data_IF_450408188443
#
_entry.id   IF_450408188443
#
_cell.length_a   1.000
_cell.length_b   1.000
_cell.length_c   1.000
_cell.angle_alpha   90.00
_cell.angle_beta   90.00
_cell.angle_gamma   90.00
#
_symmetry.space_group_name_H-M   'P 1'
#
loop_
_entity.id
_entity.type
_entity.pdbx_description
1 polymer ?
#
# COMPACT_ATOMS: atom_id res chain seq x y z
N UNK A 1 -3.38 16.05 -13.79
CA UNK A 1 -3.17 14.43 -12.45
C UNK A 1 -4.73 14.26 -12.64
N UNK A 2 -5.54 14.71 -11.32
CA UNK A 2 -6.60 14.30 -11.16
C UNK A 2 -7.70 14.56 -12.31
N UNK A 3 -7.95 16.17 -13.16
CA UNK A 3 -8.82 15.99 -13.97
C UNK A 3 -7.85 14.75 -15.37
N UNK A 4 -6.91 14.75 -15.48
CA UNK A 4 -6.54 13.89 -16.97
C UNK A 4 -6.91 12.36 -16.05
N UNK A 5 -6.78 11.85 -14.64
CA UNK A 5 -7.26 10.54 -14.42
C UNK A 5 -8.83 10.74 -14.75
N UNK A 6 -9.52 11.68 -14.42
CA UNK A 6 -11.22 11.65 -14.63
C UNK A 6 -11.83 11.66 -16.26
N UNK A 7 -10.55 12.04 -16.79
CA UNK A 7 -11.18 12.25 -18.45
C UNK A 7 -11.06 10.88 -19.22
N UNK A 8 -10.28 9.81 -18.30
CA UNK A 8 -10.12 8.41 -18.49
C UNK A 8 -10.96 7.77 -17.53
N UNK A 9 -11.85 7.97 -16.21
CA UNK A 9 -12.75 7.39 -15.60
C UNK A 9 -13.37 8.47 -15.14
N UNK A 10 -14.31 8.84 -15.29
CA UNK A 10 -15.64 10.54 -15.09
C UNK A 10 -15.65 9.59 -13.13
N UNK A 11 -16.21 8.54 -12.55
CA UNK A 11 -16.04 8.11 -11.94
C UNK A 11 -15.49 7.70 -10.38
N UNK A 12 -13.87 7.83 -10.93
CA UNK A 12 -12.95 7.84 -10.16
C UNK A 12 -12.77 8.49 -8.79
N UNK A 13 -12.69 7.95 -7.84
CA UNK A 13 -12.27 8.52 -6.56
C UNK A 13 -10.56 8.34 -6.67
N UNK A 14 -9.95 9.85 -6.35
CA UNK A 14 -8.94 9.61 -5.96
C UNK A 14 -8.70 9.68 -4.18
N UNK A 15 -7.99 8.87 -3.90
CA UNK A 15 -6.93 8.93 -2.38
C UNK A 15 -5.76 9.75 -2.20
N UNK A 16 -5.22 10.54 -1.94
CA UNK A 16 -3.76 10.76 -1.67
C UNK A 16 -3.39 10.57 -0.32
N UNK A 17 -2.16 10.59 -0.37
CA UNK A 17 -1.25 10.58 0.73
C UNK A 17 0.04 10.88 0.76
N UNK A 18 0.16 11.11 2.08
CA UNK A 18 1.89 11.56 2.17
C UNK A 18 2.64 10.84 2.55
N UNK A 19 3.91 10.61 1.79
CA UNK A 19 4.30 9.06 2.68
C UNK A 19 5.04 9.43 4.45
N UNK A 20 5.30 8.71 4.98
CA UNK A 20 6.15 8.57 6.38
C UNK A 20 7.07 8.64 6.14
N UNK A 21 8.02 8.07 5.02
CA UNK A 21 9.01 8.19 4.74
C UNK A 21 10.13 9.51 4.84
N UNK A 22 11.06 9.48 6.17
CA UNK A 22 12.11 10.38 5.86
C UNK A 22 13.40 11.16 4.86
N UNK A 23 12.82 11.73 4.27
CA UNK A 23 14.05 12.37 3.43
C UNK A 23 14.81 13.43 3.97
N UNK A 24 15.64 12.59 4.01
CA UNK A 24 17.07 12.84 4.75
C UNK A 24 18.15 13.09 4.70
N UNK A 25 18.45 13.40 2.80
CA UNK A 25 19.27 13.67 2.12
C UNK A 25 20.15 14.81 1.82
N UNK A 26 18.97 15.97 2.08
CA UNK A 26 19.36 17.35 2.02
C UNK A 26 18.99 18.27 3.62
N UNK A 27 18.79 17.22 4.98
CA UNK A 27 19.01 17.40 6.24
C UNK A 27 17.31 17.28 6.90
N UNK A 28 17.12 17.56 8.35
CA UNK A 28 15.97 17.15 8.79
C UNK A 28 14.78 18.61 8.35
N UNK A 29 15.52 20.06 8.22
CA UNK A 29 14.56 21.14 7.71
C UNK A 29 14.15 20.83 6.36
N UNK A 30 14.60 20.48 5.51
CA UNK A 30 14.07 20.39 3.99
C UNK A 30 12.93 19.30 4.24
N UNK A 31 13.37 18.20 4.87
CA UNK A 31 12.55 16.73 5.03
C UNK A 31 11.02 17.65 5.46
N UNK A 32 11.33 18.42 6.40
CA UNK A 32 9.92 18.94 7.74
C UNK A 32 9.56 20.09 5.92
N UNK A 33 10.11 20.87 5.35
CA UNK A 33 9.60 22.08 4.59
C UNK A 33 8.88 20.90 3.69
N UNK A 34 9.34 19.96 2.79
CA UNK A 34 8.94 18.83 1.78
C UNK A 34 7.35 18.38 2.21
N UNK A 35 7.79 17.84 3.32
CA UNK A 35 6.30 17.16 4.00
C UNK A 35 5.20 18.48 4.35
N UNK A 36 5.15 19.43 4.35
CA UNK A 36 4.50 20.60 4.61
C UNK A 36 3.71 21.45 3.51
N UNK A 37 4.56 21.67 2.51
CA UNK A 37 4.13 21.47 0.97
C UNK A 37 3.11 20.55 0.49
N UNK A 38 3.90 19.25 0.83
CA UNK A 38 2.92 18.44 0.27
C UNK A 38 1.33 18.39 0.62
N UNK A 39 1.67 18.27 2.08
CA UNK A 39 0.29 18.90 3.12
C UNK A 39 -0.65 19.79 2.31
N UNK A 40 -0.43 20.88 2.53
CA UNK A 40 -1.12 21.56 2.13
C UNK A 40 -1.06 22.10 0.44
N UNK A 41 -0.51 21.33 -0.54
CA UNK A 41 -0.83 20.48 -1.94
C UNK A 41 -1.72 20.14 -1.74
N UNK A 42 -2.01 18.94 -0.99
CA UNK A 42 -2.85 18.06 -1.13
C UNK A 42 -4.57 18.32 -0.32
N UNK A 43 -4.46 19.15 0.70
CA UNK A 43 -5.58 20.29 1.25
C UNK A 43 -5.89 21.42 0.38
N UNK A 44 -5.37 21.35 -0.43
CA UNK A 44 -5.96 22.53 -1.55
C UNK A 44 -6.37 21.77 -2.63
N UNK A 45 -6.22 20.95 -3.16
CA UNK A 45 -6.80 19.80 -4.33
C UNK A 45 -8.12 19.00 -3.57
N UNK A 46 -8.05 18.91 -2.46
CA UNK A 46 -9.69 18.36 -1.64
C UNK A 46 -10.26 19.80 -1.38
N UNK A 47 -10.03 20.57 -1.05
CA UNK A 47 -10.88 21.75 -1.47
C UNK A 47 -11.23 22.43 -2.32
N UNK A 48 -10.78 22.46 -3.94
CA UNK A 48 -11.16 22.41 -5.05
C UNK A 48 -11.37 21.74 -5.87
N UNK A 49 -12.14 20.10 -5.52
CA UNK A 49 -12.22 19.25 -6.23
C UNK A 49 -13.45 18.06 -5.27
N UNK A 50 -14.52 17.57 -5.92
CA UNK A 50 -14.48 16.52 -4.94
C UNK A 50 -14.20 15.33 -5.52
N UNK A 51 -14.60 14.27 -4.82
CA UNK A 51 -14.05 12.92 -4.74
C UNK A 51 -12.73 12.67 -4.56
N UNK A 52 -12.34 13.60 -4.29
CA UNK A 52 -10.60 13.55 -4.28
C UNK A 52 -10.49 13.58 -2.17
N UNK A 53 -10.03 12.33 -1.65
CA UNK A 53 -10.05 12.37 -0.22
C UNK A 53 -8.21 12.20 -0.03
N UNK A 54 -8.22 12.43 1.44
CA UNK A 54 -6.70 12.25 1.80
C UNK A 54 -6.97 11.01 3.09
N UNK A 55 -5.37 10.00 2.98
CA UNK A 55 -5.12 9.04 3.55
C UNK A 55 -4.18 9.70 4.66
N UNK A 56 -4.21 9.70 6.48
CA UNK A 56 -3.49 10.39 6.61
C UNK A 56 -2.12 9.35 7.25
N UNK A 57 -1.20 8.83 6.00
CA UNK A 57 -0.18 7.82 6.23
C UNK A 57 1.15 8.39 6.98
N UNK A 58 1.01 9.73 7.02
CA UNK A 58 2.45 10.49 7.87
C UNK A 58 1.59 11.01 8.84
N UNK A 59 0.59 10.96 9.38
CA UNK A 59 0.37 11.25 10.67
C UNK A 59 -0.08 10.47 11.90
N UNK A 60 -0.57 9.48 11.17
CA UNK A 60 -0.22 8.28 12.03
C UNK A 60 1.09 7.77 12.37
N UNK A 61 2.17 8.12 11.17
CA UNK A 61 3.24 7.35 11.81
C UNK A 61 3.96 8.24 12.55
N UNK A 62 3.20 9.93 12.99
CA UNK A 62 4.13 10.60 13.56
C UNK A 62 3.19 10.71 15.16
N UNK A 63 2.32 10.66 14.96
CA UNK A 63 1.45 10.26 16.22
C UNK A 63 1.14 9.33 16.87
N UNK A 64 0.40 8.29 15.92
CA UNK A 64 0.25 7.38 16.98
C UNK A 64 1.50 6.41 17.03
N UNK A 65 2.59 6.31 15.76
CA UNK A 65 3.62 5.47 15.92
C UNK A 65 4.78 6.48 16.36
N UNK A 66 4.58 7.79 17.09
CA UNK A 66 5.63 8.08 17.46
C UNK A 66 7.01 8.02 18.32
N UNK A 67 7.04 6.84 17.60
CA UNK A 67 8.89 6.28 18.26
C UNK A 67 9.64 5.88 17.63
N UNK A 68 10.93 6.14 17.32
CA UNK A 68 12.05 5.52 16.43
C UNK A 68 11.89 4.13 16.20
N UNK A 69 11.39 3.58 17.50
CA UNK A 69 11.45 1.94 17.16
C UNK A 69 10.65 1.61 15.91
N UNK A 70 9.80 2.61 15.57
CA UNK A 70 8.94 2.41 14.31
C UNK A 70 9.77 2.98 12.83
N UNK A 71 10.62 3.32 13.21
CA UNK A 71 11.71 3.30 11.44
C UNK A 71 13.05 2.63 11.87
N UNK A 72 13.28 2.06 10.56
CA UNK A 72 14.20 0.88 10.34
C UNK A 72 15.70 1.36 10.75
N UNK A 73 16.29 0.50 10.94
CA UNK A 73 17.72 1.20 11.18
C UNK A 73 18.96 2.21 10.41
N UNK A 74 18.19 2.10 9.06
CA UNK A 74 18.52 3.56 8.60
C UNK A 74 17.87 4.90 9.05
N UNK A 75 16.90 4.79 9.82
CA UNK A 75 15.82 6.13 10.67
C UNK A 75 15.22 6.55 9.70
N UNK A 76 15.10 6.26 8.24
CA UNK A 76 14.59 6.84 7.42
C UNK A 76 13.39 6.10 6.86
N UNK A 77 13.27 5.10 6.52
CA UNK A 77 12.25 4.09 6.07
C UNK A 77 11.54 3.58 7.61
N UNK A 78 10.00 3.40 7.60
CA UNK A 78 9.23 3.15 8.16
C UNK A 78 9.48 1.11 8.43
N UNK A 79 9.43 0.69 9.63
CA UNK A 79 9.50 -0.74 10.06
C UNK A 79 8.76 -1.46 9.65
N UNK A 80 8.47 -2.39 8.94
CA UNK A 80 7.31 -3.50 8.75
C UNK A 80 6.50 -3.76 9.67
N UNK A 81 6.33 -3.58 10.60
CA UNK A 81 5.37 -3.49 11.82
C UNK A 81 4.06 -2.19 11.59
N UNK A 82 5.41 -1.09 11.74
CA UNK A 82 5.08 0.31 10.69
C UNK A 82 3.68 0.43 9.88
N UNK A 83 4.59 -0.42 8.74
CA UNK A 83 4.04 -0.55 7.43
C UNK A 83 2.62 -1.38 7.95
N UNK A 84 2.64 -2.57 8.39
CA UNK A 84 1.42 -2.89 9.08
C UNK A 84 0.27 -2.81 9.41
N UNK A 85 0.49 -2.08 10.67
CA UNK A 85 -0.24 -1.10 11.43
C UNK A 85 -1.22 0.16 10.13
N UNK A 86 -0.23 0.96 9.58
CA UNK A 86 -0.96 1.84 8.65
C UNK A 86 -1.70 0.99 7.66
N UNK A 87 -1.46 -0.23 7.23
CA UNK A 87 -2.14 -0.77 6.01
C UNK A 87 -3.42 -1.27 6.80
N UNK A 88 -3.48 -1.12 7.89
CA UNK A 88 -4.90 -2.21 8.89
C UNK A 88 -5.19 -1.44 8.98
N UNK A 89 -5.72 -0.03 9.09
CA UNK A 89 -5.89 1.62 9.30
C UNK A 89 -6.77 1.63 7.68
N UNK A 90 -5.51 2.21 6.67
CA UNK A 90 -5.83 2.07 5.05
C UNK A 90 -7.22 0.82 4.99
N UNK A 91 -6.82 -0.42 5.29
CA UNK A 91 -7.67 -1.00 4.44
C UNK A 91 -8.75 -1.29 5.71
N UNK A 92 -9.28 -1.24 6.58
CA UNK A 92 -10.39 -0.65 7.47
C UNK A 92 -11.45 0.02 6.82
N UNK A 93 -10.78 1.18 6.31
CA UNK A 93 -11.42 2.41 6.37
C UNK A 93 -11.67 2.54 4.91
N UNK A 94 -10.96 1.93 3.60
CA UNK A 94 -11.06 1.68 2.68
C UNK A 94 -11.99 0.47 1.81
N UNK A 95 -11.41 -0.45 2.33
CA UNK A 95 -11.92 -2.15 1.49
C UNK A 95 -13.00 -2.43 2.37
N UNK A 96 -14.22 -2.71 1.21
CA UNK A 96 -14.92 -3.84 1.78
C UNK A 96 -14.04 -4.97 3.09
N UNK A 97 -15.47 -5.54 3.32
CA UNK A 97 -15.01 -6.73 3.86
C UNK A 97 -14.30 -8.03 2.90
N UNK A 98 -14.93 -8.16 1.44
CA UNK A 98 -14.50 -9.15 0.74
C UNK A 98 -13.23 -8.75 0.02
N UNK A 99 -13.12 -7.31 -0.02
CA UNK A 99 -12.10 -7.37 -0.41
C UNK A 99 -10.74 -7.08 0.29
N UNK A 100 -11.02 -7.21 1.86
CA UNK A 100 -10.24 -7.20 2.85
C UNK A 100 -9.50 -8.85 2.82
N UNK A 101 -10.65 -9.24 2.66
CA UNK A 101 -10.20 -11.44 2.67
C UNK A 101 -9.64 -11.54 1.18
N UNK A 102 -9.61 -11.33 0.43
CA UNK A 102 -8.93 -11.29 -0.49
C UNK A 102 -7.51 -11.28 -0.66
N UNK A 103 -7.23 -9.76 -0.10
CA UNK A 103 -6.26 -9.11 -0.06
C UNK A 103 -5.28 -10.25 0.64
N UNK A 104 -6.20 -10.29 2.10
CA UNK A 104 -5.26 -11.20 2.79
C UNK A 104 -4.98 -12.54 2.72
N UNK A 105 -5.76 -13.26 1.50
CA UNK A 105 -5.40 -14.93 0.87
C UNK A 105 -4.46 -14.44 -0.39
N UNK A 106 -4.27 -13.52 -1.06
CA UNK A 106 -3.08 -12.60 -1.77
C UNK A 106 -2.14 -12.73 -1.22
N UNK A 107 -1.93 -11.94 0.18
CA UNK A 107 -0.63 -12.05 0.89
C UNK A 107 -0.28 -13.39 0.99
N UNK A 108 -1.18 -14.14 1.49
CA UNK A 108 -0.48 -15.52 2.30
C UNK A 108 0.02 -16.35 1.05
N UNK A 109 -0.69 -16.63 -0.11
CA UNK A 109 -0.24 -16.44 -1.69
C UNK A 109 1.26 -16.22 -1.91
N UNK A 110 1.18 -14.87 -1.74
CA UNK A 110 2.86 -14.07 -1.68
C UNK A 110 3.98 -14.42 -1.18
N UNK A 111 3.28 -14.80 0.38
CA UNK A 111 4.77 -15.15 1.05
C UNK A 111 4.81 -16.62 0.63
N UNK A 112 4.19 -17.35 0.07
CA UNK A 112 4.11 -19.46 0.09
C UNK A 112 4.95 -19.08 -0.90
N UNK A 113 4.89 -18.64 -2.00
CA UNK A 113 5.42 -18.14 -3.15
C UNK A 113 6.61 -17.90 -2.51
N UNK A 114 7.13 -16.52 -2.02
CA UNK A 114 8.44 -16.65 -1.43
C UNK A 114 9.05 -17.32 -0.84
N UNK A 115 8.63 -18.25 -0.05
CA UNK A 115 9.64 -19.21 0.70
C UNK A 115 9.88 -20.60 -0.56
N UNK A 116 9.02 -20.62 -1.37
CA UNK A 116 9.57 -21.13 -2.22
C UNK A 116 10.74 -21.55 -3.25
N UNK A 117 11.17 -20.17 -3.12
CA UNK A 117 12.17 -19.84 -4.09
C UNK A 117 14.01 -20.26 -3.39
N UNK A 118 13.04 -21.14 -1.66
CA UNK A 118 14.00 -22.11 -1.88
C UNK A 118 14.20 -23.67 -1.93
N UNK A 119 13.88 -24.06 -3.33
CA UNK A 119 13.93 -25.13 -3.50
C UNK A 119 12.59 -26.27 -3.60
N UNK A 120 11.53 -25.72 -3.27
CA UNK A 120 10.66 -26.71 -3.54
C UNK A 120 9.27 -26.77 -4.37
N UNK A 121 8.76 -27.68 -4.54
CA UNK A 121 7.50 -27.95 -5.60
C UNK A 121 6.60 -26.93 -5.01
N UNK A 122 5.63 -26.52 -5.40
CA UNK A 122 3.90 -26.06 -4.98
C UNK A 122 3.73 -26.96 -4.28
N UNK A 123 3.45 -27.71 -2.71
CA UNK A 123 2.03 -28.00 -1.74
C UNK A 123 0.87 -27.86 -2.71
N UNK A 124 0.27 -28.73 -2.40
CA UNK A 124 -1.06 -28.71 -2.83
C UNK A 124 -1.91 -27.70 -2.16
N UNK A 125 -2.22 -27.32 -0.82
CA UNK A 125 -2.51 -25.80 -0.36
C UNK A 125 -1.87 -24.69 -1.30
N UNK A 126 -1.09 -24.44 -2.18
CA UNK A 126 -0.74 -23.20 -2.82
C UNK A 126 -1.65 -23.21 -4.57
N UNK A 127 -1.47 -24.85 -5.03
CA UNK A 127 -2.36 -24.93 -5.87
C UNK A 127 -3.62 -24.40 -5.47
N UNK A 128 -4.21 -24.88 -4.40
CA UNK A 128 -5.45 -24.39 -4.00
C UNK A 128 -5.86 -23.12 -3.82
N UNK A 129 -5.06 -22.34 -3.31
CA UNK A 129 -5.07 -20.69 -2.85
C UNK A 129 -4.91 -20.29 -4.44
N UNK A 130 -3.99 -20.26 -5.06
CA UNK A 130 -3.86 -19.89 -6.80
C UNK A 130 -5.22 -20.38 -7.65
N UNK A 131 -6.49 -21.07 -7.60
CA UNK A 131 -7.59 -21.63 -7.97
C UNK A 131 -8.57 -20.75 -6.92
N UNK A 132 -8.62 -20.75 -5.91
CA UNK A 132 -9.43 -20.12 -4.96
C UNK A 132 -9.72 -18.56 -5.01
N UNK A 133 -7.99 -17.54 -5.47
CA UNK A 133 -8.15 -16.66 -5.97
C UNK A 133 -8.46 -16.03 -7.29
N UNK A 134 -8.02 -17.20 -7.76
CA UNK A 134 -8.35 -16.65 -9.62
C UNK A 134 -10.05 -17.26 -9.58
N UNK A 135 -10.97 -17.82 -8.62
CA UNK A 135 -12.68 -17.60 -9.15
C UNK A 135 -13.03 -16.59 -8.35
N UNK A 136 -12.27 -16.58 -6.80
CA UNK A 136 -12.94 -14.92 -6.81
C UNK A 136 -12.96 -13.27 -7.71
N UNK A 137 -11.16 -13.59 -8.12
CA UNK A 137 -11.36 -12.38 -9.26
C UNK A 137 -10.63 -12.75 -10.27
N UNK A 138 -11.01 -12.92 -11.37
CA UNK A 138 -10.51 -13.73 -12.92
C UNK A 138 -9.49 -12.90 -13.32
N UNK A 139 -9.69 -11.72 -12.70
CA UNK A 139 -8.41 -10.63 -13.10
C UNK A 139 -7.07 -10.77 -12.48
N UNK A 140 -7.05 -11.48 -11.92
CA UNK A 140 -5.89 -12.02 -10.55
C UNK A 140 -5.03 -13.15 -11.65
N UNK A 141 -5.37 -13.88 -12.68
CA UNK A 141 -5.39 -15.17 -13.27
C UNK A 141 -3.71 -14.34 -13.85
N UNK A 142 -3.33 -13.66 -14.59
CA UNK A 142 -2.27 -12.99 -15.36
C UNK A 142 -1.29 -12.82 -14.34
N UNK A 143 -2.07 -12.11 -13.46
CA UNK A 143 -0.72 -11.26 -12.67
C UNK A 143 -0.53 -12.25 -11.57
N UNK A 144 -1.05 -13.35 -11.20
CA UNK A 144 -0.26 -14.59 -10.57
C UNK A 144 0.66 -15.39 -11.68
N UNK A 145 0.08 -15.96 -12.55
CA UNK A 145 0.50 -16.60 -13.73
C UNK A 145 2.45 -15.57 -14.07
N UNK A 146 2.42 -14.46 -13.95
CA UNK A 146 3.30 -13.70 -14.32
C UNK A 146 4.40 -13.57 -13.53
N UNK A 147 3.52 -13.99 -11.74
CA UNK A 147 4.49 -13.94 -10.76
C UNK A 147 4.91 -15.03 -10.36
N UNK A 148 4.11 -16.31 -10.71
CA UNK A 148 4.77 -17.78 -10.92
C UNK A 148 5.80 -17.81 -11.82
N UNK A 149 5.76 -17.03 -13.03
CA UNK A 149 6.71 -17.38 -13.49
C UNK A 149 7.70 -16.70 -14.09
N UNK A 150 8.05 -15.69 -13.68
CA UNK A 150 9.38 -14.61 -13.91
C UNK A 150 10.19 -15.10 -12.10
N UNK A 151 10.06 -16.41 -11.52
CA UNK A 151 10.57 -16.37 -10.06
C UNK A 151 10.70 -15.38 -8.85
N UNK A 152 9.79 -14.67 -9.04
CA UNK A 152 9.45 -13.25 -7.87
C UNK A 152 8.78 -13.60 -6.84
#
# INVERSE_FOLDING_TARGET
MVDTARSVNPDITVIFTVSPLRYLGQGAHVNALSKSTLLLAVDSVMSSRQGVGYFPSFEIMMDDLRDYRFYADDMKHPTQQAVRYIYEIFSSTYFSPATRDLAMRSRKLTRRLAHRQMGGTPTDDTAKIIEELTIANPLLAPIIDRYISNGL
#
